data_IF_395613311881
#
_entry.id   IF_395613311881
#
_cell.length_a   1.000
_cell.length_b   1.000
_cell.length_c   1.000
_cell.angle_alpha   90.00
_cell.angle_beta   90.00
_cell.angle_gamma   90.00
#
_symmetry.space_group_name_H-M   'P 1'
#
loop_
_entity.id
_entity.type
_entity.pdbx_description
1 polymer ?
#
# COMPACT_ATOMS: atom_id res chain seq x y z
N UNK A 1 -11.34 77.84 -53.39
CA UNK A 1 -12.30 78.03 -54.02
C UNK A 1 -12.12 76.78 -55.01
N UNK A 2 -13.33 75.67 -55.86
CA UNK A 2 -14.70 75.14 -56.50
C UNK A 2 -13.37 74.10 -57.10
N UNK A 3 -13.44 72.91 -56.72
CA UNK A 3 -14.29 71.79 -57.69
C UNK A 3 -13.73 71.04 -58.71
N UNK A 4 -13.64 69.82 -58.79
CA UNK A 4 -13.82 68.98 -59.91
C UNK A 4 -13.23 67.65 -59.57
N UNK A 5 -14.34 66.43 -59.55
CA UNK A 5 -15.14 65.90 -60.24
C UNK A 5 -14.46 65.12 -61.61
N UNK A 6 -14.28 64.07 -61.38
CA UNK A 6 -13.91 63.50 -62.44
C UNK A 6 -14.61 61.65 -62.29
N UNK A 7 -15.76 61.32 -62.83
CA UNK A 7 -16.59 60.01 -62.76
C UNK A 7 -15.62 59.66 -64.00
N UNK A 8 -15.25 57.76 -63.63
CA UNK A 8 -15.27 57.04 -65.01
C UNK A 8 -15.72 55.42 -64.72
N UNK A 9 -16.32 54.80 -65.06
CA UNK A 9 -17.04 53.62 -64.73
C UNK A 9 -16.58 52.52 -65.72
N UNK A 10 -16.61 51.49 -64.84
CA UNK A 10 -16.62 49.61 -65.21
C UNK A 10 -16.17 49.02 -64.24
N UNK A 11 -16.36 47.86 -63.40
CA UNK A 11 -16.57 46.33 -63.96
C UNK A 11 -16.93 46.04 -62.72
N UNK A 12 -18.87 45.55 -62.10
CA UNK A 12 -18.70 43.75 -62.93
C UNK A 12 -18.10 43.26 -61.63
N UNK A 13 -19.03 43.08 -60.66
CA UNK A 13 -19.55 41.68 -60.30
C UNK A 13 -20.46 41.51 -58.96
N UNK A 14 -21.35 40.97 -58.21
CA UNK A 14 -22.18 40.86 -57.65
C UNK A 14 -22.10 39.96 -56.35
N UNK A 15 -21.97 40.73 -55.45
CA UNK A 15 -21.63 40.69 -53.99
C UNK A 15 -23.50 39.88 -53.52
N UNK A 16 -23.11 38.85 -53.11
CA UNK A 16 -24.01 38.15 -51.81
C UNK A 16 -25.31 37.93 -52.13
N UNK A 17 -25.83 36.20 -52.31
CA UNK A 17 -26.88 35.68 -51.87
C UNK A 17 -26.29 34.69 -51.47
N UNK A 18 -26.54 33.88 -50.51
CA UNK A 18 -27.99 33.41 -49.43
C UNK A 18 -27.42 31.85 -49.31
N UNK A 19 -27.77 31.60 -48.19
CA UNK A 19 -27.90 30.02 -47.85
C UNK A 19 -27.68 28.91 -48.18
N UNK A 20 -26.84 28.12 -47.62
CA UNK A 20 -26.23 26.79 -47.66
C UNK A 20 -26.89 25.41 -46.76
N UNK A 21 -27.83 25.07 -46.67
CA UNK A 21 -28.04 24.11 -45.71
C UNK A 21 -26.88 23.03 -45.75
N UNK A 22 -26.74 22.68 -44.26
CA UNK A 22 -26.62 21.06 -43.98
C UNK A 22 -27.58 20.17 -44.63
N UNK A 23 -27.17 18.94 -44.56
CA UNK A 23 -26.36 18.02 -43.82
C UNK A 23 -25.76 17.15 -44.80
N UNK A 24 -24.14 16.35 -44.67
CA UNK A 24 -24.13 15.65 -44.92
C UNK A 24 -22.77 14.84 -43.69
N UNK A 25 -23.18 13.96 -43.29
CA UNK A 25 -21.78 13.12 -42.30
C UNK A 25 -20.63 12.77 -42.63
N UNK A 26 -19.34 13.28 -42.37
CA UNK A 26 -18.35 12.37 -41.89
C UNK A 26 -17.54 12.46 -41.02
N UNK A 27 -17.64 11.10 -40.65
CA UNK A 27 -16.61 10.21 -39.32
C UNK A 27 -15.11 10.95 -39.60
N UNK A 28 -14.95 11.92 -38.79
CA UNK A 28 -13.08 12.11 -38.23
C UNK A 28 -12.70 11.77 -37.28
N UNK A 29 -12.54 10.77 -36.61
CA UNK A 29 -12.20 10.03 -35.73
C UNK A 29 -10.32 10.91 -36.37
N UNK A 30 -10.24 12.42 -35.25
CA UNK A 30 -8.80 12.70 -35.16
C UNK A 30 -8.18 12.23 -34.10
N UNK A 31 -7.10 10.99 -35.38
CA UNK A 31 -5.76 10.73 -34.17
C UNK A 31 -5.24 11.66 -32.99
N UNK A 32 -5.65 11.47 -32.11
CA UNK A 32 -4.68 11.81 -30.84
C UNK A 32 -3.52 11.15 -31.08
N UNK A 33 -2.32 11.95 -31.62
CA UNK A 33 -0.99 11.11 -31.49
C UNK A 33 -0.48 10.41 -30.26
N UNK A 34 -0.30 9.16 -31.11
CA UNK A 34 -0.01 8.18 -29.64
C UNK A 34 1.06 8.63 -29.29
N UNK A 35 1.53 9.44 -28.48
CA UNK A 35 3.04 9.24 -27.83
C UNK A 35 3.40 8.12 -27.22
N UNK A 36 4.83 7.57 -27.26
CA UNK A 36 4.95 6.60 -27.15
C UNK A 36 4.74 5.28 -26.01
N UNK A 37 4.28 4.42 -25.82
CA UNK A 37 3.88 3.52 -25.43
C UNK A 37 4.89 3.21 -24.12
N UNK A 38 4.71 4.10 -23.11
CA UNK A 38 5.09 4.20 -21.62
C UNK A 38 4.64 3.07 -20.77
N UNK A 39 5.09 2.37 -20.50
CA UNK A 39 4.41 0.88 -19.45
C UNK A 39 3.02 1.80 -18.58
N UNK A 40 2.17 1.64 -19.01
CA UNK A 40 1.03 1.99 -18.33
C UNK A 40 0.98 1.74 -16.69
N UNK A 41 0.87 2.53 -16.04
CA UNK A 41 1.48 2.40 -14.35
C UNK A 41 0.28 1.70 -13.96
N UNK A 42 0.36 0.87 -12.95
CA UNK A 42 -1.06 0.07 -11.87
C UNK A 42 -1.81 0.96 -11.26
N UNK A 43 -3.00 0.86 -11.45
CA UNK A 43 -3.84 -0.75 -12.13
C UNK A 43 -3.76 0.20 -13.69
N UNK A 44 -4.25 -1.06 -14.56
CA UNK A 44 -3.86 -0.88 -15.91
C UNK A 44 -5.73 -0.93 -16.21
N UNK A 45 -5.66 -0.38 -17.50
CA UNK A 45 -7.38 -0.36 -18.26
C UNK A 45 -8.27 -0.02 -17.03
N UNK A 46 -7.38 1.13 -15.72
CA UNK A 46 -8.32 1.81 -15.18
C UNK A 46 -8.55 3.44 -15.14
N UNK A 47 -9.73 3.76 -15.32
CA UNK A 47 -9.32 5.43 -15.26
C UNK A 47 -9.00 6.10 -14.51
N UNK A 48 -8.04 7.06 -14.77
CA UNK A 48 -7.29 7.92 -14.15
C UNK A 48 -7.79 9.45 -13.78
N UNK A 49 -8.87 9.56 -14.32
CA UNK A 49 -9.91 10.62 -14.15
C UNK A 49 -10.48 10.80 -13.28
N UNK A 50 -9.64 12.04 -12.19
CA UNK A 50 -10.23 12.49 -11.05
C UNK A 50 -11.59 12.94 -10.94
N UNK A 51 -12.40 12.33 -10.28
CA UNK A 51 -13.97 12.53 -10.25
C UNK A 51 -14.54 12.54 -8.99
N UNK A 52 -14.13 12.05 -8.18
CA UNK A 52 -14.60 11.82 -6.68
C UNK A 52 -14.43 12.34 -5.70
N UNK A 53 -14.46 13.33 -4.58
CA UNK A 53 -14.51 13.56 -3.82
C UNK A 53 -13.91 12.33 -2.48
N UNK A 54 -12.88 12.99 -1.38
CA UNK A 54 -12.75 11.67 -0.51
C UNK A 54 -13.89 11.43 0.06
N UNK A 55 -15.13 11.96 0.29
CA UNK A 55 -16.70 11.48 0.95
C UNK A 55 -17.03 9.94 -0.07
N UNK A 56 -16.80 9.88 -0.96
CA UNK A 56 -17.02 8.93 -2.52
C UNK A 56 -16.19 7.65 -2.41
N UNK A 57 -15.01 8.17 -2.02
CA UNK A 57 -13.80 6.94 -1.75
C UNK A 57 -14.03 6.50 -0.57
N UNK A 58 -14.52 7.19 0.41
CA UNK A 58 -14.52 6.64 1.67
C UNK A 58 -15.77 5.82 1.44
N UNK A 59 -17.06 6.13 1.22
CA UNK A 59 -18.03 5.19 0.58
C UNK A 59 -17.70 3.36 0.38
N UNK A 60 -16.61 3.99 -1.10
CA UNK A 60 -16.55 3.02 -1.68
C UNK A 60 -15.47 1.95 -0.98
N UNK A 61 -14.37 2.60 -0.37
CA UNK A 61 -13.43 1.64 0.68
C UNK A 61 -14.58 0.88 1.82
N UNK A 62 -15.20 1.41 1.94
CA UNK A 62 -15.78 1.08 3.59
C UNK A 62 -16.59 -0.12 3.92
N UNK A 63 -16.81 -0.38 2.45
CA UNK A 63 -17.73 -2.01 1.82
C UNK A 63 -16.97 -2.77 1.84
N UNK A 64 -15.64 -2.97 1.62
CA UNK A 64 -14.78 -3.77 2.09
C UNK A 64 -13.53 -3.69 3.51
N UNK A 65 -13.59 -2.22 3.40
CA UNK A 65 -12.05 -2.32 4.86
C UNK A 65 -13.19 -1.09 5.32
N UNK A 66 -14.72 -1.73 6.48
CA UNK A 66 -15.05 -0.78 7.45
C UNK A 66 -14.69 0.16 8.58
N UNK A 67 -13.38 -0.03 8.92
CA UNK A 67 -12.54 0.59 9.42
C UNK A 67 -11.83 1.79 9.05
N UNK A 68 -11.57 2.07 7.52
CA UNK A 68 -11.11 2.88 6.75
C UNK A 68 -12.09 4.47 7.54
N UNK A 69 -10.90 5.62 7.68
CA UNK A 69 -11.42 6.59 7.65
C UNK A 69 -10.73 8.02 7.13
N UNK A 70 -11.29 8.82 6.93
CA UNK A 70 -10.83 10.05 6.16
C UNK A 70 -9.06 10.47 6.20
N UNK A 71 -9.45 10.56 8.30
CA UNK A 71 -7.96 10.91 8.25
C UNK A 71 -6.86 9.63 8.25
N UNK A 72 -7.36 8.46 7.87
CA UNK A 72 -6.53 6.89 7.40
C UNK A 72 -6.06 7.27 6.10
N UNK A 73 -7.30 7.75 5.46
CA UNK A 73 -6.82 7.94 3.88
C UNK A 73 -5.86 9.25 3.64
N UNK A 74 -5.61 10.32 4.22
CA UNK A 74 -4.93 11.22 4.50
C UNK A 74 -3.44 11.12 4.66
N UNK A 75 -3.33 9.94 5.72
CA UNK A 75 -2.28 9.60 6.23
C UNK A 75 -1.94 8.58 4.86
N UNK A 76 -2.55 7.92 4.65
CA UNK A 76 -1.83 7.18 3.58
C UNK A 76 -1.23 7.80 2.00
N UNK A 77 -1.97 9.13 1.91
CA UNK A 77 -1.42 10.03 0.94
C UNK A 77 -0.13 10.66 1.60
N UNK A 78 -0.38 10.81 2.48
CA UNK A 78 1.26 11.68 3.24
C UNK A 78 2.39 10.84 2.80
N UNK A 79 2.51 9.41 2.96
CA UNK A 79 2.83 8.32 2.87
C UNK A 79 3.21 7.99 1.54
N UNK A 80 2.54 9.02 0.55
CA UNK A 80 2.97 8.64 -0.88
C UNK A 80 2.21 7.37 -1.71
N UNK A 81 1.12 6.69 -0.98
CA UNK A 81 0.85 5.70 -1.24
C UNK A 81 -0.34 5.79 -2.40
N UNK A 82 -0.79 7.26 -2.56
CA UNK A 82 -1.84 7.27 -3.59
C UNK A 82 -1.38 8.92 -3.73
N UNK A 83 -1.97 9.65 -4.73
CA UNK A 83 -1.34 11.03 -5.50
C UNK A 83 -2.66 11.33 -5.82
N UNK A 84 -3.66 11.66 -5.42
CA UNK A 84 -4.70 12.30 -5.96
C UNK A 84 -4.54 13.91 -5.86
N UNK A 85 -5.41 14.18 -7.10
CA UNK A 85 -5.33 15.93 -8.48
C UNK A 85 -5.39 17.23 -7.01
N UNK A 86 -5.23 17.92 -7.14
CA UNK A 86 -5.63 18.68 -6.21
C UNK A 86 -6.34 19.94 -7.59
N UNK A 87 -7.86 20.06 -7.23
CA UNK A 87 -8.31 21.27 -7.71
C UNK A 87 -8.06 22.69 -7.61
N UNK A 88 -8.12 23.69 -8.79
CA UNK A 88 -7.79 24.77 -8.83
C UNK A 88 -8.42 25.48 -7.06
N UNK A 89 -8.98 25.00 -6.67
CA UNK A 89 -9.62 25.32 -5.35
C UNK A 89 -8.86 24.72 -3.87
N UNK A 90 -8.28 24.07 -4.49
CA UNK A 90 -7.08 23.41 -3.04
C UNK A 90 -8.18 21.80 -2.90
N UNK A 91 -9.15 21.65 -2.76
CA UNK A 91 -9.26 20.23 -2.79
C UNK A 91 -8.91 18.68 -3.59
N UNK A 92 -8.88 17.96 -2.71
CA UNK A 92 -8.75 16.62 -3.33
C UNK A 92 -9.42 15.93 -4.51
N UNK A 93 -9.41 15.45 -5.06
CA UNK A 93 -10.33 14.68 -6.56
C UNK A 93 -9.19 13.23 -6.62
N UNK A 94 -9.90 12.43 -6.43
CA UNK A 94 -10.03 10.97 -6.54
C UNK A 94 -10.23 10.47 -8.02
N UNK A 95 -9.16 9.23 -8.55
CA UNK A 95 -9.61 8.47 -9.87
C UNK A 95 -10.02 7.31 -9.35
N UNK A 96 -10.89 6.48 -10.01
CA UNK A 96 -11.13 5.08 -10.14
C UNK A 96 -9.66 4.15 -9.74
N UNK A 97 -8.34 4.71 -10.49
CA UNK A 97 -6.83 4.10 -10.30
C UNK A 97 -6.46 4.20 -8.82
N UNK A 98 -7.06 5.43 -8.37
CA UNK A 98 -6.45 5.70 -6.84
C UNK A 98 -7.51 4.54 -5.84
N UNK A 99 -8.50 4.66 -6.10
CA UNK A 99 -9.15 3.09 -5.70
C UNK A 99 -8.52 2.15 -4.76
N UNK A 100 -8.34 1.64 -6.83
CA UNK A 100 -7.62 0.13 -6.38
C UNK A 100 -5.91 0.49 -5.82
N UNK A 101 -5.45 1.68 -5.41
CA UNK A 101 -4.37 1.89 -5.29
C UNK A 101 -4.58 1.18 -3.39
N UNK A 102 -5.55 2.17 -3.51
CA UNK A 102 -5.73 2.41 -1.77
C UNK A 102 -6.45 1.02 -1.24
N UNK A 103 -7.01 0.16 -2.23
CA UNK A 103 -7.31 -1.51 -1.77
C UNK A 103 -6.57 -2.03 -1.63
N UNK A 104 -5.48 -1.70 -2.79
CA UNK A 104 -4.17 -2.95 -2.56
C UNK A 104 -3.50 -2.80 -1.11
N UNK A 105 -3.09 -1.31 -0.94
CA UNK A 105 -2.60 -0.72 0.76
C UNK A 105 -3.13 -1.45 1.83
N UNK A 106 -4.77 -1.28 1.63
CA UNK A 106 -5.16 -1.48 2.84
C UNK A 106 -5.64 -3.15 3.05
N UNK A 107 -5.35 -3.97 1.50
CA UNK A 107 -5.53 -5.31 1.55
C UNK A 107 -4.02 -6.09 2.05
N UNK A 108 -2.94 -5.50 1.81
CA UNK A 108 -1.58 -5.46 2.02
C UNK A 108 -1.34 -5.51 4.02
N UNK A 109 -2.04 -4.37 4.29
CA UNK A 109 -1.78 -4.04 6.07
C UNK A 109 -3.15 -5.18 6.44
N UNK A 110 -4.20 -5.20 6.32
CA UNK A 110 -5.00 -6.35 6.54
C UNK A 110 -4.63 -7.66 6.94
N UNK A 111 -3.94 -7.94 5.60
CA UNK A 111 -4.35 -9.05 5.00
C UNK A 111 -2.82 -10.22 5.57
N UNK A 112 -1.71 -9.34 5.63
CA UNK A 112 0.11 -9.58 5.76
C UNK A 112 0.29 -8.36 6.26
N UNK A 113 0.31 -7.85 7.15
CA UNK A 113 0.62 -6.84 8.29
C UNK A 113 2.09 -6.22 7.53
N UNK A 114 1.91 -5.52 6.57
CA UNK A 114 2.71 -5.15 5.79
C UNK A 114 3.51 -3.60 6.25
N UNK A 115 4.49 -3.08 6.00
CA UNK A 115 4.89 -1.95 6.75
C UNK A 115 4.34 -0.99 5.47
N UNK A 116 4.41 0.26 5.33
CA UNK A 116 3.96 1.13 4.18
C UNK A 116 5.02 1.68 3.36
N UNK A 117 6.42 1.49 3.94
CA UNK A 117 7.03 1.71 3.26
C UNK A 117 7.46 0.54 2.01
N UNK A 118 6.87 -0.89 2.38
CA UNK A 118 7.61 -1.86 1.81
C UNK A 118 6.06 -2.43 0.94
N UNK A 119 4.97 -1.66 1.09
CA UNK A 119 3.93 -1.32 0.69
C UNK A 119 4.19 -0.86 -0.45
N UNK A 120 4.73 0.29 -0.35
CA UNK A 120 5.47 1.62 -1.32
C UNK A 120 6.33 1.00 -2.12
N UNK A 121 7.26 0.34 -2.36
CA UNK A 121 8.03 -0.58 -2.97
C UNK A 121 7.35 -1.21 -3.73
N UNK A 122 6.21 -2.42 -3.38
CA UNK A 122 5.88 -2.65 -4.42
C UNK A 122 4.96 -2.30 -5.20
N UNK A 123 4.14 -1.18 -4.89
CA UNK A 123 2.75 -0.17 -5.98
C UNK A 123 4.54 0.18 -6.94
N UNK A 124 5.35 0.33 -6.30
CA UNK A 124 6.80 1.34 -7.60
C UNK A 124 7.03 -0.40 -8.65
N UNK A 125 7.49 -1.29 -8.16
CA UNK A 125 7.15 -2.20 -9.11
C UNK A 125 6.09 -3.06 -9.88
N UNK A 126 4.82 -2.56 -9.38
CA UNK A 126 3.65 -2.80 -10.10
C UNK A 126 3.64 -2.34 -11.34
N UNK A 127 4.16 -0.53 -10.98
CA UNK A 127 4.29 0.81 -11.92
C UNK A 127 4.84 0.37 -12.98
N UNK A 128 6.26 -0.04 -13.00
CA UNK A 128 7.02 -0.37 -13.43
C UNK A 128 6.78 -1.42 -14.40
N UNK A 129 5.81 -2.25 -14.71
CA UNK A 129 4.84 -3.07 -14.99
C UNK A 129 5.76 -4.52 -14.64
N UNK A 130 5.76 -4.83 -13.26
CA UNK A 130 5.75 -6.21 -12.98
C UNK A 130 4.57 -6.20 -12.61
N UNK A 131 4.25 -7.70 -12.91
CA UNK A 131 2.92 -8.18 -12.83
C UNK A 131 3.02 -9.00 -11.17
N UNK A 132 1.81 -8.89 -10.09
CA UNK A 132 1.61 -8.98 -9.22
C UNK A 132 2.19 -10.68 -9.04
N UNK A 133 2.91 -10.79 -9.16
CA UNK A 133 4.07 -12.10 -8.66
C UNK A 133 4.70 -12.12 -7.36
N UNK A 134 4.63 -12.72 -6.72
CA UNK A 134 5.53 -12.57 -4.92
C UNK A 134 7.05 -12.03 -5.69
N UNK A 135 6.88 -10.60 -5.19
CA UNK A 135 7.85 -9.66 -4.61
C UNK A 135 8.51 -9.23 -5.65
N UNK A 136 9.64 -7.85 -5.84
CA UNK A 136 10.81 -7.49 -6.43
C UNK A 136 12.08 -7.94 -6.19
N UNK A 137 12.81 -9.10 -6.09
CA UNK A 137 13.82 -9.66 -5.79
C UNK A 137 14.56 -8.06 -6.45
N UNK A 138 15.51 -7.82 -5.69
CA UNK A 138 16.62 -6.57 -5.56
C UNK A 138 17.44 -6.91 -7.00
N UNK A 139 16.99 -6.18 -8.29
CA UNK A 139 17.81 -6.06 -9.08
C UNK A 139 19.12 -4.96 -8.81
N UNK A 140 20.13 -6.44 -8.14
CA UNK A 140 22.00 -6.13 -8.29
C UNK A 140 22.18 -6.89 -9.02
N UNK A 141 22.65 -6.50 -10.34
CA UNK A 141 23.19 -7.10 -11.96
C UNK A 141 24.92 -8.02 -11.01
N UNK A 142 24.41 -9.22 -11.10
CA UNK A 142 25.79 -9.98 -10.93
C UNK A 142 25.43 -11.07 -12.26
N UNK A 143 27.09 -10.46 -13.31
CA UNK A 143 27.41 -11.57 -14.42
C UNK A 143 27.20 -13.15 -13.64
N UNK A 144 26.88 -13.82 -14.37
CA UNK A 144 27.02 -15.28 -14.35
C UNK A 144 25.64 -15.99 -14.25
N UNK A 145 24.81 -16.64 -15.18
CA UNK A 145 23.71 -16.88 -14.74
C UNK A 145 23.34 -18.07 -14.48
N UNK A 146 22.69 -18.40 -12.99
CA UNK A 146 22.31 -19.29 -12.18
C UNK A 146 20.80 -18.44 -11.96
N UNK A 147 19.33 -19.23 -12.68
CA UNK A 147 18.27 -18.68 -12.67
C UNK A 147 18.28 -19.58 -10.79
N UNK A 148 18.20 -18.61 -9.75
CA UNK A 148 17.14 -18.99 -8.75
C UNK A 148 16.05 -18.02 -8.75
N UNK A 149 14.74 -18.48 -9.33
CA UNK A 149 13.65 -17.85 -8.76
C UNK A 149 13.08 -18.54 -7.45
N UNK A 150 13.24 -18.22 -6.51
CA UNK A 150 12.67 -18.55 -5.21
C UNK A 150 11.87 -17.43 -4.53
N UNK A 151 10.96 -17.10 -4.22
CA UNK A 151 10.61 -16.06 -3.29
C UNK A 151 10.90 -16.33 -2.05
N UNK A 152 11.43 -15.31 -1.55
CA UNK A 152 12.89 -15.29 -0.50
C UNK A 152 11.83 -16.17 0.84
N UNK A 153 12.96 -17.19 0.68
CA UNK A 153 12.21 -18.60 2.17
C UNK A 153 12.92 -17.40 3.54
N UNK A 154 12.36 -17.14 3.78
CA UNK A 154 12.59 -16.49 4.98
C UNK A 154 13.36 -18.06 6.07
N UNK A 155 14.37 -18.64 5.70
CA UNK A 155 15.09 -19.51 6.13
C UNK A 155 15.81 -18.81 7.76
N UNK A 156 16.55 -19.71 8.56
CA UNK A 156 17.29 -19.29 9.32
C UNK A 156 18.58 -18.71 8.99
N UNK A 157 19.32 -18.86 7.87
CA UNK A 157 20.09 -18.03 7.06
C UNK A 157 19.92 -17.00 6.47
N UNK A 158 18.81 -16.93 6.22
CA UNK A 158 18.40 -15.49 5.24
C UNK A 158 18.17 -14.92 6.09
N UNK A 159 17.65 -14.83 7.66
CA UNK A 159 17.23 -14.09 8.75
C UNK A 159 18.48 -13.64 9.48
N UNK A 160 19.69 -14.80 9.31
CA UNK A 160 20.56 -13.81 10.07
C UNK A 160 21.32 -12.88 9.45
N UNK A 161 21.73 -13.32 7.82
CA UNK A 161 21.97 -12.22 6.88
C UNK A 161 21.43 -11.14 6.91
N UNK A 162 20.05 -10.67 6.63
CA UNK A 162 19.39 -9.93 6.95
C UNK A 162 19.29 -8.90 8.58
N UNK A 163 19.58 -9.61 9.08
CA UNK A 163 19.69 -8.88 10.48
C UNK A 163 21.19 -8.77 11.02
N UNK A 164 21.69 -9.15 10.07
CA UNK A 164 23.39 -8.75 10.57
C UNK A 164 23.93 -9.85 11.56
N UNK A 165 23.48 -10.81 11.65
CA UNK A 165 23.64 -11.56 13.16
C UNK A 165 24.20 -13.42 12.39
N UNK A 166 24.88 -14.18 13.15
CA UNK A 166 25.26 -15.71 12.76
C UNK A 166 23.81 -16.55 12.99
N UNK A 167 23.97 -17.36 11.97
CA UNK A 167 22.79 -18.63 11.81
C UNK A 167 23.00 -19.39 13.61
N UNK A 168 23.44 -19.19 14.30
CA UNK A 168 23.62 -19.61 15.76
C UNK A 168 22.64 -18.50 16.59
N UNK A 169 22.83 -17.39 16.56
CA UNK A 169 22.26 -16.29 17.32
C UNK A 169 20.52 -16.66 16.79
N UNK A 170 19.89 -17.14 16.07
CA UNK A 170 18.29 -17.42 15.13
C UNK A 170 18.39 -18.88 15.75
N UNK A 171 19.14 -19.71 15.76
CA UNK A 171 18.82 -20.96 16.36
C UNK A 171 18.88 -21.16 17.85
N UNK A 172 19.63 -20.15 18.42
CA UNK A 172 19.32 -19.96 19.83
C UNK A 172 17.87 -19.30 20.42
N UNK A 173 17.37 -18.42 19.86
CA UNK A 173 16.08 -17.87 19.41
C UNK A 173 15.35 -18.91 19.34
N UNK A 174 15.20 -19.79 18.33
CA UNK A 174 14.19 -20.96 18.16
C UNK A 174 14.50 -21.71 19.46
N UNK A 175 15.44 -22.62 19.89
CA UNK A 175 15.59 -23.20 21.38
C UNK A 175 15.17 -22.97 22.18
N UNK A 176 15.45 -20.96 22.14
CA UNK A 176 14.52 -20.55 23.47
C UNK A 176 13.16 -20.29 23.01
N UNK A 177 12.24 -20.87 22.35
CA UNK A 177 11.11 -20.48 21.79
C UNK A 177 10.81 -19.34 21.93
N UNK A 178 11.47 -18.22 20.99
CA UNK A 178 11.25 -17.11 20.87
C UNK A 178 10.09 -17.01 19.62
N UNK A 179 11.65 -17.49 18.61
CA UNK A 179 10.79 -17.74 17.45
C UNK A 179 10.29 -19.28 17.10
N UNK A 180 9.40 -19.22 16.46
CA UNK A 180 9.29 -20.60 16.19
C UNK A 180 8.88 -20.52 14.66
N UNK A 181 9.54 -21.61 13.61
CA UNK A 181 9.28 -21.80 12.38
C UNK A 181 8.45 -22.33 12.28
N UNK A 182 7.80 -21.87 10.76
CA UNK A 182 7.04 -22.95 10.23
C UNK A 182 7.14 -23.69 9.76
N UNK A 183 5.93 -24.15 8.95
CA UNK A 183 6.22 -25.62 7.97
C UNK A 183 7.81 -25.46 7.38
N UNK A 184 8.32 -26.44 6.99
CA UNK A 184 9.44 -26.42 6.27
C UNK A 184 10.46 -25.91 6.70
N UNK A 185 10.43 -25.29 7.88
CA UNK A 185 11.76 -24.32 8.71
C UNK A 185 12.23 -22.75 8.52
N UNK A 186 10.91 -22.30 7.86
CA UNK A 186 10.70 -21.00 7.72
C UNK A 186 10.05 -20.34 8.16
N UNK A 187 10.40 -19.18 8.44
CA UNK A 187 9.94 -18.37 9.24
C UNK A 187 8.77 -16.76 8.59
N UNK A 188 8.27 -16.22 9.18
CA UNK A 188 6.95 -14.79 9.05
C UNK A 188 8.11 -13.97 8.58
N UNK A 189 7.80 -13.02 8.03
CA UNK A 189 8.40 -11.70 7.93
C UNK A 189 8.55 -10.85 9.04
N UNK A 190 7.49 -10.69 9.80
CA UNK A 190 7.82 -10.29 11.65
C UNK A 190 8.99 -10.83 11.97
N UNK A 191 9.64 -11.59 12.06
CA UNK A 191 10.75 -12.76 12.80
C UNK A 191 12.22 -12.15 12.89
N UNK A 192 11.77 -11.26 11.26
CA UNK A 192 13.39 -10.16 11.14
C UNK A 192 13.59 -9.32 12.16
N UNK A 193 12.44 -8.35 12.55
CA UNK A 193 12.07 -7.55 13.61
C UNK A 193 12.78 -8.01 15.26
N UNK A 194 11.93 -9.12 14.82
CA UNK A 194 12.86 -9.54 16.97
C UNK A 194 13.98 -10.88 16.71
N UNK A 195 14.74 -10.80 15.80
CA UNK A 195 15.96 -11.09 15.56
C UNK A 195 16.99 -9.62 15.45
N UNK A 196 16.42 -8.64 15.30
CA UNK A 196 17.02 -7.52 15.35
C UNK A 196 17.27 -6.58 16.48
N UNK A 197 15.93 -6.44 17.14
CA UNK A 197 16.00 -6.40 18.39
C UNK A 197 16.74 -7.15 19.56
N UNK A 198 16.34 -8.41 19.05
CA UNK A 198 17.00 -9.34 20.31
C UNK A 198 18.60 -9.25 20.08
N UNK A 199 19.26 -8.94 19.11
CA UNK A 199 20.61 -8.56 18.60
C UNK A 199 21.01 -7.31 19.76
N UNK A 200 20.48 -6.40 19.40
CA UNK A 200 20.42 -5.08 19.85
C UNK A 200 19.89 -5.56 21.74
N UNK A 201 19.09 -6.00 22.25
CA UNK A 201 19.02 -6.66 23.48
C UNK A 201 20.23 -7.08 23.81
N UNK A 202 20.89 -8.30 23.14
CA UNK A 202 22.28 -9.15 23.92
C UNK A 202 23.17 -8.47 24.03
N UNK A 203 23.33 -7.13 23.26
CA UNK A 203 24.42 -5.79 23.72
C UNK A 203 24.17 -5.35 25.01
N UNK A 204 23.63 -5.12 25.68
CA UNK A 204 22.96 -5.08 26.86
C UNK A 204 22.77 -6.63 28.35
N UNK A 205 23.65 -7.16 27.38
CA UNK A 205 22.97 -8.95 28.45
C UNK A 205 21.85 -9.35 28.33
N UNK A 206 21.24 -8.81 27.66
CA UNK A 206 19.71 -9.92 27.60
C UNK A 206 19.61 -10.95 26.44
N UNK A 207 20.07 -12.05 26.26
CA UNK A 207 20.37 -13.30 25.67
C UNK A 207 18.65 -13.76 25.99
N UNK A 208 18.83 -14.65 24.46
CA UNK A 208 17.52 -15.78 24.21
C UNK A 208 16.98 -16.12 25.80
N UNK A 209 17.46 -16.25 26.57
CA UNK A 209 16.64 -17.04 28.14
C UNK A 209 16.03 -16.44 28.66
N UNK A 210 16.07 -14.58 28.38
CA UNK A 210 15.33 -13.38 29.21
C UNK A 210 14.33 -13.56 28.26
N UNK A 211 14.21 -13.57 26.98
CA UNK A 211 13.46 -13.19 25.61
C UNK A 211 12.44 -14.11 25.85
N UNK A 212 12.42 -15.18 26.51
CA UNK A 212 10.99 -16.06 27.16
C UNK A 212 10.29 -15.54 27.75
N UNK A 213 10.48 -14.42 28.51
CA UNK A 213 9.30 -13.55 29.29
C UNK A 213 8.67 -12.56 28.25
N UNK A 214 9.00 -12.54 27.24
CA UNK A 214 8.92 -11.64 26.52
C UNK A 214 7.92 -12.40 25.82
N UNK A 215 7.87 -13.12 25.26
CA UNK A 215 7.35 -14.51 24.36
C UNK A 215 5.85 -14.58 25.22
N UNK A 216 6.33 -15.15 26.27
CA UNK A 216 4.88 -15.58 27.27
C UNK A 216 3.97 -14.29 27.04
N UNK A 217 4.57 -13.41 27.48
CA UNK A 217 3.32 -12.07 27.20
C UNK A 217 2.89 -12.03 26.40
N UNK A 218 3.69 -12.20 25.47
CA UNK A 218 2.81 -11.92 23.68
C UNK A 218 1.88 -12.89 23.50
N UNK A 219 2.45 -14.33 23.79
CA UNK A 219 1.51 -15.36 23.71
C UNK A 219 -0.02 -15.12 24.93
N UNK A 220 0.21 -14.82 26.28
CA UNK A 220 -1.08 -14.36 26.84
C UNK A 220 -1.70 -13.16 26.00
N UNK A 221 -1.12 -12.03 25.53
CA UNK A 221 -1.69 -11.59 25.12
C UNK A 221 -2.44 -12.05 23.72
N UNK A 222 -2.10 -12.55 22.95
CA UNK A 222 -2.82 -13.22 21.96
C UNK A 222 -3.95 -14.17 22.38
N UNK A 223 -3.75 -15.09 23.46
CA UNK A 223 -4.66 -15.71 24.13
C UNK A 223 -5.78 -14.77 24.52
N UNK A 224 -5.71 -13.51 25.21
CA UNK A 224 -6.85 -12.58 25.17
C UNK A 224 -7.43 -12.43 24.24
N UNK A 225 -6.70 -11.93 22.99
CA UNK A 225 -7.69 -11.75 21.85
C UNK A 225 -8.14 -12.86 21.12
N UNK A 226 -7.68 -14.05 21.53
CA UNK A 226 -8.81 -15.28 21.05
C UNK A 226 -9.91 -15.16 21.54
N UNK A 227 -10.10 -15.56 22.86
CA UNK A 227 -11.24 -15.35 23.96
C UNK A 227 -12.01 -14.53 23.14
N UNK A 228 -11.99 -13.51 23.33
CA UNK A 228 -12.61 -12.31 22.89
C UNK A 228 -13.22 -13.10 21.56
N UNK A 229 -11.90 -12.91 20.25
CA UNK A 229 -12.87 -13.24 19.31
C UNK A 229 -13.87 -15.05 19.01
N UNK A 230 -13.60 -15.49 20.06
CA UNK A 230 -13.90 -17.04 19.95
C UNK A 230 -15.46 -17.56 19.91
N UNK A 231 -16.39 -16.39 19.87
CA UNK A 231 -18.05 -16.51 19.74
C UNK A 231 -18.27 -16.54 18.67
N UNK A 232 -17.29 -15.87 17.94
CA UNK A 232 -17.37 -15.65 16.46
C UNK A 232 -16.86 -16.80 15.06
N UNK A 233 -15.91 -17.30 15.70
CA UNK A 233 -15.37 -18.56 15.02
C UNK A 233 -16.02 -19.58 15.07
N UNK A 234 -17.13 -20.37 15.34
CA UNK A 234 -18.20 -21.48 15.32
C UNK A 234 -19.61 -20.87 14.14
N UNK A 235 -19.18 -19.35 13.95
CA UNK A 235 -20.26 -18.70 13.07
C UNK A 235 -19.60 -19.13 11.21
N UNK A 236 -20.03 -19.89 10.07
CA UNK A 236 -19.56 -20.54 8.87
C UNK A 236 -19.79 -19.13 7.93
N UNK A 237 -20.48 -17.72 8.41
CA UNK A 237 -20.20 -16.61 7.95
C UNK A 237 -19.44 -15.80 7.55
N UNK A 238 -19.11 -15.87 6.11
CA UNK A 238 -18.22 -14.86 5.60
C UNK A 238 -17.78 -13.17 6.41
N UNK A 239 -19.28 -12.97 6.67
CA UNK A 239 -19.50 -11.70 7.48
C UNK A 239 -18.81 -11.94 9.00
N UNK A 240 -19.35 -13.15 9.77
CA UNK A 240 -18.91 -13.67 11.11
C UNK A 240 -17.18 -13.02 11.01
N UNK A 241 -16.69 -14.34 9.70
CA UNK A 241 -14.92 -14.20 10.05
C UNK A 241 -14.32 -13.04 9.86
N UNK A 242 -15.33 -11.75 9.00
CA UNK A 242 -14.97 -10.48 8.85
C UNK A 242 -14.69 -9.70 10.19
N UNK A 243 -16.00 -9.84 10.68
CA UNK A 243 -16.33 -9.21 12.08
C UNK A 243 -14.84 -9.54 13.25
N UNK A 244 -14.51 -11.07 13.62
CA UNK A 244 -13.88 -11.61 14.09
C UNK A 244 -12.65 -11.01 13.93
N UNK A 245 -11.98 -10.51 13.07
CA UNK A 245 -10.54 -10.40 11.89
C UNK A 245 -10.53 -9.38 12.64
N UNK A 246 -11.74 -8.24 12.39
CA UNK A 246 -11.95 -6.80 12.67
C UNK A 246 -11.66 -7.02 14.06
N UNK A 247 -12.21 -7.51 15.03
CA UNK A 247 -12.01 -7.16 16.27
C UNK A 247 -11.04 -7.71 17.02
N UNK A 248 -10.47 -8.58 16.23
CA UNK A 248 -8.75 -9.42 16.85
C UNK A 248 -7.64 -8.20 16.79
N UNK A 249 -7.91 -7.46 15.12
CA UNK A 249 -7.22 -6.47 15.49
C UNK A 249 -7.21 -5.14 16.06
N UNK A 250 -8.90 -4.90 15.94
CA UNK A 250 -8.88 -4.01 17.09
C UNK A 250 -8.30 -3.99 18.90
N UNK A 251 -8.93 -5.00 19.25
CA UNK A 251 -8.71 -5.94 20.87
C UNK A 251 -6.85 -5.81 20.61
N UNK A 252 -5.87 -6.32 19.75
CA UNK A 252 -4.55 -6.65 19.89
C UNK A 252 -3.84 -5.37 19.78
N UNK A 253 -4.34 -4.21 18.83
CA UNK A 253 -4.00 -2.81 18.85
C UNK A 253 -3.63 -2.29 20.42
N UNK A 254 -5.28 -2.50 21.20
CA UNK A 254 -5.50 -1.86 22.48
C UNK A 254 -4.53 -2.62 23.38
N UNK A 255 -4.68 -3.77 23.39
CA UNK A 255 -3.52 -4.80 24.12
C UNK A 255 -2.25 -4.48 23.87
N UNK A 256 -1.67 -4.30 22.67
CA UNK A 256 -0.39 -3.20 22.84
C UNK A 256 0.34 -2.06 23.35
N UNK A 257 -0.50 -1.19 22.84
CA UNK A 257 -0.84 0.18 23.48
C UNK A 257 -0.68 0.63 25.24
N UNK A 258 -1.81 -0.35 25.41
CA UNK A 258 -1.35 -0.82 27.19
C UNK A 258 -0.63 -1.67 28.05
N UNK A 259 0.39 -2.44 27.12
CA UNK A 259 1.33 -3.06 27.27
C UNK A 259 2.51 -2.00 27.48
N UNK A 260 2.67 -0.96 26.52
CA UNK A 260 3.70 0.18 26.20
C UNK A 260 4.00 0.92 27.20
N UNK A 261 2.24 1.62 27.69
CA UNK A 261 1.86 2.34 28.69
C UNK A 261 2.62 1.78 29.89
N UNK A 262 2.17 0.84 30.02
CA UNK A 262 2.61 -0.14 31.64
C UNK A 262 4.32 -0.19 31.71
N UNK A 263 4.95 -0.94 30.83
CA UNK A 263 6.52 -0.64 30.80
C UNK A 263 7.16 0.79 31.13
N UNK A 264 7.02 1.94 30.03
CA UNK A 264 6.80 3.55 30.06
C UNK A 264 6.80 3.72 31.48
N UNK A 265 5.48 3.22 32.47
CA UNK A 265 5.45 3.82 33.39
C UNK A 265 6.18 3.20 34.74
N UNK A 266 6.61 1.37 34.87
CA UNK A 266 7.40 0.96 35.15
C UNK A 266 8.81 1.52 35.06
N UNK A 267 8.64 1.87 34.33
CA UNK A 267 10.65 2.44 33.75
C UNK A 267 10.78 3.91 34.04
N UNK A 268 9.98 4.02 34.44
CA UNK A 268 10.15 5.74 34.86
C UNK A 268 10.14 5.94 36.22
N UNK A 269 9.28 4.64 36.86
CA UNK A 269 9.47 4.69 38.66
C UNK A 269 10.78 4.21 38.84
N UNK A 270 11.72 3.53 37.88
CA UNK A 270 13.09 2.95 37.92
C UNK A 270 14.14 3.96 37.98
N UNK A 271 13.81 5.28 37.10
CA UNK A 271 14.56 6.18 37.10
C UNK A 271 14.43 7.22 38.15
N UNK A 272 16.13 7.37 38.47
CA UNK A 272 15.85 8.43 39.76
C UNK A 272 15.73 10.53 39.27
#
# INVERSE_FOLDING_TARGET
>A
MVSAGAGARRHMEPVESSVTSSPHAEAGTDAVAEAPEGVERWPRGISRRASMRISDVLAALQIEFPAVTTSKLRFLEEQGLVEPVRTPAGYRQYSPADIERLRYVLRQQRDRYMPLKVIGEHLAALDAGEEDGPAPRARLAASDGVRSSAVARWTAETLAHEAGVTRDFVEDLVRAAVLRPGPRGVFEPWAREVVVAAAALSEHGIDARHLRQFRAAADRQADLVEQVVAPWRGQRSASSRARAGTLAAEVGELCTQMHTALVRAAVADLAP
#
